data_IF_684538271132
#
_entry.id   IF_684538271132
#
_cell.length_a   1.000
_cell.length_b   1.000
_cell.length_c   1.000
_cell.angle_alpha   90.00
_cell.angle_beta   90.00
_cell.angle_gamma   90.00
#
_symmetry.space_group_name_H-M   'P 1'
#
loop_
_entity.id
_entity.type
_entity.pdbx_description
1 polymer ?
#
# COMPACT_ATOMS: atom_id res chain seq x y z
N UNK A 1 -9.43 -18.31 -11.39
CA UNK A 1 -8.70 -16.73 -10.27
C UNK A 1 -7.68 -16.56 -10.79
N UNK A 2 -7.16 -15.03 -10.93
CA UNK A 2 -5.79 -14.24 -11.43
C UNK A 2 -5.35 -14.26 -9.74
N UNK A 3 -4.37 -14.70 -9.81
CA UNK A 3 -3.63 -14.84 -8.63
C UNK A 3 -3.22 -13.41 -7.92
N UNK A 4 -2.39 -12.58 -6.80
CA UNK A 4 -2.59 -11.12 -6.35
C UNK A 4 -1.68 -10.87 -7.14
N UNK A 5 -1.52 -9.78 -7.59
CA UNK A 5 -0.82 -8.12 -8.53
C UNK A 5 0.46 -8.55 -7.62
N UNK A 6 1.65 -8.01 -7.91
CA UNK A 6 2.71 -7.29 -7.28
C UNK A 6 2.73 -6.37 -6.28
N UNK A 7 1.64 -5.12 -6.60
CA UNK A 7 1.34 -4.45 -5.67
C UNK A 7 0.81 -5.02 -4.56
N UNK A 8 -0.58 -5.71 -4.86
CA UNK A 8 -1.03 -6.79 -4.02
C UNK A 8 0.03 -7.45 -2.94
N UNK A 9 0.57 -8.14 -3.55
CA UNK A 9 1.96 -8.70 -2.61
C UNK A 9 2.50 -8.23 -1.49
N UNK A 10 3.16 -7.20 -2.37
CA UNK A 10 3.54 -6.57 -1.65
C UNK A 10 3.41 -5.97 -0.55
N UNK A 11 1.78 -5.03 -0.28
CA UNK A 11 0.95 -4.50 0.68
C UNK A 11 1.01 -5.39 1.47
N UNK A 12 0.54 -6.58 1.04
CA UNK A 12 0.49 -7.84 2.37
C UNK A 12 1.51 -7.99 2.97
N UNK A 13 2.94 -7.84 2.14
CA UNK A 13 3.92 -8.24 3.48
C UNK A 13 4.87 -6.99 3.71
N UNK A 14 4.63 -5.79 3.45
CA UNK A 14 4.20 -4.91 4.40
C UNK A 14 3.87 -4.45 5.50
N UNK A 15 2.14 -4.76 5.15
CA UNK A 15 1.67 -4.43 6.24
C UNK A 15 1.90 -5.90 7.35
N UNK A 16 1.76 -7.28 6.90
CA UNK A 16 2.74 -7.91 8.23
C UNK A 16 3.54 -7.64 8.81
N UNK A 17 4.28 -7.06 8.02
CA UNK A 17 6.22 -6.54 8.49
C UNK A 17 5.79 -5.36 9.91
N UNK A 18 5.08 -4.29 9.11
CA UNK A 18 4.88 -2.85 9.87
C UNK A 18 3.99 -2.72 10.17
N UNK A 19 3.20 -3.26 9.99
CA UNK A 19 1.63 -3.02 10.62
C UNK A 19 0.74 -1.80 10.03
N UNK A 20 -0.02 -1.13 10.55
CA UNK A 20 -0.75 0.09 10.20
C UNK A 20 -0.13 1.01 9.73
N UNK A 21 1.14 1.12 10.74
CA UNK A 21 2.18 1.96 10.55
C UNK A 21 2.58 1.48 8.59
N UNK A 22 2.73 0.75 8.40
CA UNK A 22 3.22 0.92 7.23
C UNK A 22 2.39 1.92 5.86
N UNK A 23 0.73 1.68 6.23
CA UNK A 23 0.14 2.22 4.96
C UNK A 23 0.26 3.44 5.53
N UNK A 24 0.35 4.38 6.93
CA UNK A 24 1.18 5.81 6.38
C UNK A 24 1.92 6.21 6.12
N UNK A 25 3.14 5.43 6.15
CA UNK A 25 4.52 5.40 5.28
C UNK A 25 4.38 5.81 4.31
N UNK A 26 3.32 4.60 3.50
CA UNK A 26 3.42 4.98 1.92
C UNK A 26 2.85 6.15 1.61
N UNK A 27 1.74 6.69 1.96
CA UNK A 27 1.01 7.74 1.67
C UNK A 27 2.10 8.36 1.79
N UNK A 28 2.81 9.14 3.27
CA UNK A 28 3.89 10.22 3.15
C UNK A 28 4.94 10.06 1.76
N UNK A 29 5.12 8.55 1.35
CA UNK A 29 6.44 8.71 0.16
C UNK A 29 5.52 9.12 -0.69
N UNK A 30 4.49 8.61 -0.97
CA UNK A 30 3.54 8.56 -2.24
C UNK A 30 3.82 10.39 -2.22
N UNK A 31 3.24 11.45 -1.01
CA UNK A 31 2.95 12.58 -1.01
C UNK A 31 4.31 13.20 -1.21
N UNK A 32 5.93 12.77 -0.99
CA UNK A 32 6.84 13.36 -0.51
C UNK A 32 7.07 13.07 -2.25
N UNK A 33 7.43 12.11 -3.21
CA UNK A 33 7.30 11.62 -4.63
C UNK A 33 7.04 12.51 -5.42
N UNK A 34 5.29 12.85 -5.09
CA UNK A 34 5.00 13.51 -5.71
C UNK A 34 5.22 15.02 -5.75
N UNK A 35 5.51 15.89 -4.58
CA UNK A 35 5.89 17.29 -4.54
C UNK A 35 7.22 17.16 -4.80
N UNK A 36 8.15 16.69 -5.44
CA UNK A 36 9.25 16.31 -5.64
C UNK A 36 9.22 16.52 -7.69
N UNK A 37 7.84 15.97 -7.67
CA UNK A 37 8.03 15.58 -9.38
C UNK A 37 7.74 14.57 -9.93
N UNK A 38 8.19 13.24 -8.70
CA UNK A 38 7.97 12.04 -9.53
C UNK A 38 7.09 11.14 -9.55
N UNK A 39 5.59 11.76 -10.50
CA UNK A 39 4.70 11.32 -10.28
C UNK A 39 4.10 10.47 -10.84
N UNK A 40 4.74 9.17 -11.50
CA UNK A 40 4.43 7.75 -11.78
C UNK A 40 5.08 7.40 -10.33
N UNK A 41 5.86 7.10 -9.85
CA UNK A 41 6.27 6.92 -8.31
C UNK A 41 5.35 7.22 -7.13
N UNK A 42 5.05 8.28 -7.14
CA UNK A 42 3.81 8.72 -6.03
C UNK A 42 2.85 8.00 -6.63
N UNK A 43 2.26 7.47 -7.83
CA UNK A 43 1.06 6.90 -8.21
C UNK A 43 1.52 5.31 -7.52
N UNK A 44 2.47 4.89 -8.06
CA UNK A 44 2.65 3.51 -7.43
C UNK A 44 2.77 3.00 -6.42
N UNK A 45 3.41 4.02 -5.56
CA UNK A 45 3.63 3.68 -3.98
C UNK A 45 2.07 4.24 -3.27
N UNK A 46 1.35 4.58 -3.87
CA UNK A 46 -0.18 5.19 -3.48
C UNK A 46 -1.35 3.93 -3.49
N UNK A 47 -0.99 3.13 -5.10
CA UNK A 47 -1.52 2.15 -5.25
C UNK A 47 -1.03 0.68 -4.09
N UNK A 48 -0.17 0.79 -3.94
CA UNK A 48 0.41 0.10 -2.87
C UNK A 48 -0.19 0.37 -1.22
N UNK A 49 0.09 1.63 -0.51
CA UNK A 49 -1.06 1.81 0.17
C UNK A 49 -2.55 1.45 -0.21
N UNK A 50 -3.00 1.63 -1.15
CA UNK A 50 -4.61 1.08 -0.85
C UNK A 50 -4.72 -0.03 -0.95
N UNK A 51 -3.65 -0.59 -1.71
CA UNK A 51 -3.63 -2.34 -1.29
C UNK A 51 -3.25 -2.67 0.32
N UNK A 52 -3.03 -2.50 1.06
CA UNK A 52 -2.84 -2.71 1.94
C UNK A 52 -3.71 -1.90 3.15
N UNK A 53 -4.55 -0.76 2.75
CA UNK A 53 -5.62 -0.28 3.05
C UNK A 53 -6.71 -1.64 3.19
N UNK A 54 -6.63 -2.23 1.66
CA UNK A 54 -8.25 -2.73 1.14
C UNK A 54 -7.71 -4.04 2.60
N UNK A 55 -6.62 -4.47 2.26
CA UNK A 55 -6.05 -6.13 3.01
C UNK A 55 -6.53 -5.99 4.82
N UNK A 56 -6.41 -4.73 5.14
CA UNK A 56 -6.74 -4.51 6.39
C UNK A 56 -7.92 -4.36 6.45
N UNK A 57 -8.73 -3.44 5.73
CA UNK A 57 -10.64 -3.85 6.22
C UNK A 57 -10.85 -5.29 5.67
N UNK A 58 -10.12 -5.75 4.79
CA UNK A 58 -11.00 -7.55 4.52
C UNK A 58 -10.59 -8.16 5.76
N UNK A 59 -9.48 -8.01 6.59
CA UNK A 59 -8.87 -9.21 7.55
C UNK A 59 -9.92 -8.44 8.90
N UNK A 60 -10.24 -6.86 8.97
CA UNK A 60 -11.41 -6.91 9.53
C UNK A 60 -12.90 -7.31 9.80
N UNK A 61 -13.10 -7.43 8.61
CA UNK A 61 -14.64 -8.08 8.85
C UNK A 61 -14.40 -9.70 8.48
N UNK A 62 -13.55 -10.23 8.85
CA UNK A 62 -13.02 -11.56 9.22
C UNK A 62 -13.07 -11.92 10.29
N UNK A 63 -14.07 -12.43 10.78
CA UNK A 63 -13.71 -12.60 12.60
C UNK A 63 -13.51 -13.93 13.22
#
# INVERSE_FOLDING_TARGET
MNGPTFTESLAVRLLARDGIAAIWQLHVAAAAAYRDGYQRAAETVLQIADAAERELLGRADTP
#
